data_IF_156121777340
#
_entry.id   IF_156121777340
#
_cell.length_a   1.000
_cell.length_b   1.000
_cell.length_c   1.000
_cell.angle_alpha   90.00
_cell.angle_beta   90.00
_cell.angle_gamma   90.00
#
_symmetry.space_group_name_H-M   'P 1'
#
loop_
_entity.id
_entity.type
_entity.pdbx_description
1 polymer ?
#
# COMPACT_ATOMS: atom_id res chain seq x y z
N UNK A 1 -8.16 -40.16 -6.42
CA UNK A 1 -7.26 -39.80 -5.51
C UNK A 1 -5.61 -38.87 -6.07
N UNK A 2 -5.17 -39.82 -7.10
CA UNK A 2 -4.15 -39.00 -7.92
C UNK A 2 -4.45 -37.64 -8.47
N UNK A 3 -5.60 -37.56 -9.04
CA UNK A 3 -5.58 -36.07 -9.80
C UNK A 3 -5.51 -34.92 -8.61
N UNK A 4 -6.39 -35.51 -7.41
CA UNK A 4 -6.97 -34.38 -6.46
C UNK A 4 -5.29 -33.91 -5.89
N UNK A 5 -4.23 -35.06 -5.95
CA UNK A 5 -3.14 -34.86 -5.25
C UNK A 5 -2.50 -34.07 -6.02
N UNK A 6 -2.52 -33.72 -6.81
CA UNK A 6 -1.39 -33.43 -8.20
C UNK A 6 -2.28 -31.51 -8.50
N UNK A 7 -3.43 -31.79 -7.94
CA UNK A 7 -4.39 -30.23 -8.30
C UNK A 7 -3.94 -29.16 -7.19
N UNK A 8 -3.58 -30.28 -5.91
CA UNK A 8 -3.42 -29.33 -4.96
C UNK A 8 -1.99 -29.23 -4.61
N UNK A 9 -1.28 -29.68 -5.47
CA UNK A 9 0.03 -29.29 -5.29
C UNK A 9 0.80 -28.06 -6.38
N UNK A 10 -0.21 -28.08 -7.66
CA UNK A 10 -0.12 -27.38 -8.86
C UNK A 10 -0.39 -26.06 -7.94
N UNK A 11 -1.60 -26.12 -7.62
CA UNK A 11 -2.37 -24.72 -7.06
C UNK A 11 -1.29 -24.50 -5.08
N UNK A 12 -0.52 -25.14 -4.62
CA UNK A 12 0.12 -24.87 -3.92
C UNK A 12 1.85 -24.01 -4.27
N UNK A 13 2.23 -24.80 -5.25
CA UNK A 13 3.16 -24.11 -6.25
C UNK A 13 3.05 -22.96 -6.85
N UNK A 14 1.81 -22.80 -7.73
CA UNK A 14 1.48 -21.58 -8.10
C UNK A 14 1.06 -20.09 -6.75
N UNK A 15 0.20 -20.87 -5.87
CA UNK A 15 0.68 -19.37 -4.86
C UNK A 15 1.89 -19.08 -4.17
N UNK A 16 2.43 -20.00 -4.28
CA UNK A 16 4.11 -19.91 -3.37
C UNK A 16 4.81 -18.61 -4.27
N UNK A 17 4.72 -18.85 -5.44
CA UNK A 17 5.39 -18.26 -6.52
C UNK A 17 4.96 -16.81 -7.00
N UNK A 18 3.41 -16.97 -6.74
CA UNK A 18 2.59 -15.50 -6.63
C UNK A 18 3.33 -14.52 -5.61
N UNK A 19 3.23 -15.21 -4.30
CA UNK A 19 3.50 -14.49 -2.72
C UNK A 19 4.99 -13.87 -3.33
N UNK A 20 6.00 -14.97 -3.48
CA UNK A 20 7.09 -15.00 -3.52
C UNK A 20 7.40 -13.49 -4.77
N UNK A 21 6.98 -13.37 -5.97
CA UNK A 21 7.35 -12.42 -6.75
C UNK A 21 6.43 -11.11 -6.48
N UNK A 22 5.23 -11.35 -5.71
CA UNK A 22 4.76 -10.09 -4.87
C UNK A 22 5.65 -9.30 -3.64
N UNK A 23 6.59 -10.34 -3.17
CA UNK A 23 7.34 -9.86 -2.14
C UNK A 23 8.89 -9.37 -2.83
N UNK A 24 9.33 -10.20 -3.46
CA UNK A 24 10.53 -9.32 -4.30
C UNK A 24 10.29 -7.97 -5.23
N UNK A 25 8.83 -7.84 -5.70
CA UNK A 25 8.38 -6.70 -5.63
C UNK A 25 8.40 -5.24 -4.68
N UNK A 26 8.03 -6.03 -3.93
CA UNK A 26 7.99 -4.74 -2.67
C UNK A 26 9.37 -4.65 -1.82
N UNK A 27 10.27 -5.17 -1.99
CA UNK A 27 11.75 -5.63 -1.54
C UNK A 27 13.01 -4.98 -2.58
N UNK A 28 12.46 -5.07 -3.70
CA UNK A 28 12.70 -4.32 -5.19
C UNK A 28 12.99 -3.03 -4.70
N UNK A 29 11.65 -2.39 -4.59
CA UNK A 29 11.28 -0.78 -4.32
C UNK A 29 12.07 -0.38 -2.95
N UNK A 30 11.76 -0.99 -2.15
CA UNK A 30 12.45 -0.87 -0.48
C UNK A 30 13.88 -0.42 -1.15
N UNK A 31 14.59 -1.61 -1.62
CA UNK A 31 15.87 -1.00 -2.10
C UNK A 31 16.44 -0.34 -2.99
N UNK A 32 15.23 -0.19 -3.94
CA UNK A 32 16.02 1.15 -4.77
C UNK A 32 15.77 2.63 -4.10
N UNK A 33 14.63 2.43 -3.24
CA UNK A 33 13.74 4.20 -3.17
C UNK A 33 14.42 4.33 -1.63
N UNK A 34 14.58 3.15 -0.94
CA UNK A 34 14.44 3.27 0.62
C UNK A 34 13.21 3.23 1.36
N UNK A 35 12.13 3.74 0.51
CA UNK A 35 10.71 3.84 1.05
C UNK A 35 9.45 3.48 0.14
N UNK A 36 8.76 2.74 0.97
CA UNK A 36 7.13 2.44 -0.02
C UNK A 36 5.54 3.60 0.37
N UNK A 37 4.96 3.41 -0.18
CA UNK A 37 3.81 3.95 0.60
C UNK A 37 3.02 3.08 1.17
N UNK A 38 2.78 3.75 2.08
CA UNK A 38 1.60 2.71 3.31
C UNK A 38 0.57 2.25 2.71
N UNK A 39 -0.36 3.56 1.93
CA UNK A 39 -1.66 2.85 1.85
C UNK A 39 -1.85 3.34 0.07
N UNK A 40 -2.93 2.66 -0.63
CA UNK A 40 -3.12 2.84 -2.09
C UNK A 40 -4.10 4.40 -2.28
N UNK A 41 -4.24 4.53 -2.95
CA UNK A 41 -5.19 5.73 -3.39
C UNK A 41 -6.41 6.14 -2.49
N UNK A 42 -7.28 4.91 -2.99
CA UNK A 42 -8.47 4.77 -2.25
C UNK A 42 -8.38 4.83 -0.45
N UNK A 43 -7.65 3.77 -0.18
CA UNK A 43 -7.32 3.99 1.29
C UNK A 43 -7.02 5.07 2.08
N UNK A 44 -6.25 5.99 1.66
CA UNK A 44 -5.98 7.29 1.68
C UNK A 44 -7.00 8.41 1.85
N UNK A 45 -7.61 8.09 0.66
CA UNK A 45 -8.75 9.04 0.86
C UNK A 45 -9.79 8.83 1.67
N UNK A 46 -10.47 7.66 2.04
CA UNK A 46 -11.08 6.97 3.34
C UNK A 46 -10.47 7.37 4.18
N UNK A 47 -8.63 7.36 4.58
CA UNK A 47 -8.50 7.71 6.07
C UNK A 47 -8.55 9.32 5.85
N UNK A 48 -8.60 9.95 5.09
CA UNK A 48 -8.81 11.43 5.17
C UNK A 48 -10.38 12.29 5.43
N UNK A 49 -11.31 11.34 4.73
CA UNK A 49 -12.63 11.45 5.21
C UNK A 49 -12.63 11.05 6.53
N UNK A 50 -12.51 9.88 7.27
CA UNK A 50 -12.29 9.75 8.62
C UNK A 50 -11.95 10.45 8.66
N UNK A 51 -10.86 11.19 9.12
CA UNK A 51 -10.03 12.23 10.27
C UNK A 51 -11.27 13.99 10.14
N UNK A 52 -11.54 13.76 9.09
CA UNK A 52 -12.67 14.98 8.71
C UNK A 52 -13.70 15.00 9.59
N UNK A 53 -14.45 13.71 9.58
CA UNK A 53 -15.75 13.14 10.05
C UNK A 53 -15.44 12.81 11.78
N UNK A 54 -14.27 12.67 12.11
CA UNK A 54 -14.18 12.50 13.04
C UNK A 54 -13.00 13.01 14.35
N UNK A 55 -13.55 14.79 14.02
CA UNK A 55 -12.39 15.65 15.38
C UNK A 55 -12.07 15.07 16.40
N UNK A 56 -12.89 14.17 17.46
CA UNK A 56 -13.07 14.12 18.82
C UNK A 56 -12.11 12.56 19.06
N UNK A 57 -12.41 12.15 17.91
CA UNK A 57 -11.93 10.80 18.26
C UNK A 57 -10.38 10.56 18.88
N UNK A 58 -10.35 9.94 19.58
CA UNK A 58 -8.82 9.22 20.65
C UNK A 58 -7.48 9.04 19.74
N UNK A 59 -8.05 8.56 18.35
CA UNK A 59 -7.32 8.33 17.66
C UNK A 59 -6.80 8.95 16.07
N UNK A 60 -7.93 9.95 15.93
CA UNK A 60 -7.48 11.31 15.27
C UNK A 60 -5.82 11.79 14.90
N UNK A 61 -5.70 12.01 15.61
CA UNK A 61 -3.92 12.54 16.05
C UNK A 61 -3.01 11.41 15.48
N UNK A 62 -3.38 9.57 15.59
CA UNK A 62 -2.52 8.84 14.75
C UNK A 62 -3.03 8.59 13.38
N UNK A 63 -4.40 9.21 12.66
CA UNK A 63 -4.40 9.09 11.65
C UNK A 63 -3.57 9.96 11.03
N UNK A 64 -4.03 11.22 11.42
CA UNK A 64 -3.07 12.42 10.92
C UNK A 64 -1.93 12.18 10.60
N UNK A 65 -1.11 11.41 11.51
CA UNK A 65 0.43 10.78 11.47
C UNK A 65 0.60 10.39 10.45
N UNK A 66 -0.27 9.06 10.25
CA UNK A 66 -0.20 8.25 9.42
C UNK A 66 -0.22 8.66 7.74
N UNK A 67 -1.75 9.41 8.13
CA UNK A 67 -1.64 9.95 6.50
C UNK A 67 -0.83 10.70 6.16
N UNK A 68 -0.33 11.51 7.07
CA UNK A 68 1.05 12.61 6.66
C UNK A 68 2.17 11.83 6.20
N UNK A 69 2.24 10.88 7.11
CA UNK A 69 3.87 9.71 6.67
C UNK A 69 3.50 9.41 5.27
N UNK A 70 2.56 8.97 4.72
CA UNK A 70 2.09 8.33 3.21
C UNK A 70 2.10 9.68 2.43
N UNK A 71 1.47 10.84 2.37
CA UNK A 71 1.57 11.89 1.73
C UNK A 71 3.12 12.09 1.62
N UNK A 72 4.85 12.04 2.57
CA UNK A 72 5.82 12.69 2.15
C UNK A 72 6.40 11.73 1.10
N UNK A 73 5.98 10.28 2.10
CA UNK A 73 6.69 8.70 1.42
C UNK A 73 6.76 9.15 -0.07
N UNK A 74 4.79 8.92 -0.63
CA UNK A 74 4.30 9.63 -2.29
C UNK A 74 5.54 10.89 -3.16
N UNK A 75 6.01 11.85 -1.75
CA UNK A 75 6.65 12.79 -2.49
C UNK A 75 8.48 12.36 -2.68
N UNK A 76 8.52 11.33 -2.00
CA UNK A 76 9.70 11.49 -1.95
C UNK A 76 10.22 9.99 -2.90
N UNK A 77 9.17 8.59 -2.99
CA UNK A 77 9.55 8.40 -4.12
C UNK A 77 9.36 8.55 -5.79
N UNK A 78 9.85 7.98 -6.53
CA UNK A 78 9.91 8.04 -7.90
C UNK A 78 9.05 6.88 -8.30
N UNK A 79 8.77 6.05 -7.71
CA UNK A 79 7.64 4.76 -8.59
C UNK A 79 6.96 4.58 -7.03
N UNK A 80 5.64 4.77 -7.35
CA UNK A 80 4.78 4.23 -6.33
C UNK A 80 4.32 2.85 -6.39
N UNK A 81 4.57 2.26 -5.50
CA UNK A 81 3.51 0.46 -5.55
C UNK A 81 2.19 0.14 -5.98
N UNK A 82 1.47 0.71 -5.67
CA UNK A 82 0.02 1.04 -6.28
C UNK A 82 -0.11 1.61 -7.44
N UNK A 83 -1.21 1.56 -7.90
CA UNK A 83 -1.45 2.02 -9.43
C UNK A 83 -1.85 3.49 -8.85
N UNK A 84 -0.81 4.52 -8.56
CA UNK A 84 -1.24 6.27 -8.03
C UNK A 84 -1.43 7.21 -9.62
N UNK A 85 -1.92 7.70 -10.14
CA UNK A 85 -1.88 9.57 -11.07
C UNK A 85 -1.41 9.86 -10.24
N UNK A 86 -0.47 10.57 -11.42
CA UNK A 86 0.04 11.98 -10.75
C UNK A 86 -0.52 13.02 -10.74
N UNK A 87 -1.80 13.25 -10.92
CA UNK A 87 -3.20 14.21 -10.73
C UNK A 87 -3.47 14.09 -9.17
N UNK A 88 -3.31 12.72 -8.56
CA UNK A 88 -3.15 12.30 -7.11
C UNK A 88 -2.79 12.63 -6.14
N UNK A 89 -1.42 11.71 -6.98
CA UNK A 89 -0.46 12.98 -6.33
C UNK A 89 0.15 14.35 -5.69
N UNK A 90 -0.30 15.08 -6.92
CA UNK A 90 -0.59 16.72 -6.93
C UNK A 90 -1.41 17.20 -5.76
N UNK A 91 -2.11 16.99 -5.99
CA UNK A 91 -3.37 16.77 -4.92
C UNK A 91 -3.33 17.05 -3.51
N UNK A 92 -2.42 15.87 -3.12
CA UNK A 92 -2.46 15.63 -2.05
C UNK A 92 -1.55 16.53 -1.26
N UNK A 93 -2.21 17.33 -0.02
CA UNK A 93 -2.06 17.63 1.00
C UNK A 93 -1.53 17.66 2.44
N UNK A 94 -0.64 18.29 3.40
CA UNK A 94 -0.80 17.35 4.37
C UNK A 94 -1.35 17.84 5.66
N UNK A 95 -2.21 17.40 6.24
CA UNK A 95 -3.48 17.54 6.84
C UNK A 95 -2.60 18.06 8.45
#
# INVERSE_FOLDING_TARGET
>A
MLSMIITLWCASIVALRKTLSEEDKKAELITKQGAIESYSPRALFELREWIENHPNDPYREIAVQRYNECVETLKEIDEPFYDWNDSQISDLERL
#
